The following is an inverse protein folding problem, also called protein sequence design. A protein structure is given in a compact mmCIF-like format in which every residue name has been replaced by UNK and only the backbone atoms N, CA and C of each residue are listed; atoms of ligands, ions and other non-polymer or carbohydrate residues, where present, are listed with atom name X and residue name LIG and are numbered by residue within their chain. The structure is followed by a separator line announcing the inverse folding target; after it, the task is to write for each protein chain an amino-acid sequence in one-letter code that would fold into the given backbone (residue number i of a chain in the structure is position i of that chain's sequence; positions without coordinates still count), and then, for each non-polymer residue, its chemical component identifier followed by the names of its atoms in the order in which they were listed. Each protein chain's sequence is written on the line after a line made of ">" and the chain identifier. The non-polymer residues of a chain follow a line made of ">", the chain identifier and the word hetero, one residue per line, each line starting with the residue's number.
data_IF_197655838965
#
_entry.id   IF_197655838965
#
_cell.length_a   1.000
_cell.length_b   1.000
_cell.length_c   1.000
_cell.angle_alpha   90.00
_cell.angle_beta   90.00
_cell.angle_gamma   90.00
#
_symmetry.space_group_name_H-M   'P 1'
#
loop_
_entity.id
_entity.type
_entity.pdbx_description
1 polymer ?
#
# COMPACT_ATOMS: atom_id res chain seq x y z
N UNK A 1 19.34 -14.08 -9.24
CA UNK A 1 19.50 -14.04 -7.51
C UNK A 1 18.33 -13.18 -7.55
N UNK A 2 16.78 -13.38 -7.01
CA UNK A 2 15.54 -12.50 -7.17
C UNK A 2 15.56 -12.30 -5.41
N UNK A 3 15.86 -11.29 -4.88
CA UNK A 3 15.48 -10.56 -3.64
C UNK A 3 14.38 -10.28 -3.17
N UNK A 4 13.62 -11.05 -2.50
CA UNK A 4 12.09 -10.73 -2.00
C UNK A 4 12.38 -9.39 -1.41
N UNK A 5 11.97 -8.11 -1.78
CA UNK A 5 11.87 -7.14 -1.05
C UNK A 5 10.44 -6.99 0.27
N UNK A 6 11.20 -6.86 1.49
CA UNK A 6 10.16 -7.29 2.58
C UNK A 6 9.69 -5.55 3.13
N UNK A 7 8.14 -5.82 3.24
CA UNK A 7 7.72 -4.63 4.05
C UNK A 7 8.76 -4.10 5.38
N UNK A 8 8.70 -2.54 5.26
CA UNK A 8 8.74 -2.09 6.26
C UNK A 8 8.13 -2.06 7.30
N UNK A 9 8.35 -2.45 8.60
CA UNK A 9 7.00 -2.64 10.11
C UNK A 9 7.44 -0.91 10.78
N UNK A 10 6.82 -0.42 10.95
CA UNK A 10 6.38 0.45 11.98
C UNK A 10 5.34 0.12 13.07
N UNK A 11 6.09 -0.39 14.35
CA UNK A 11 5.18 -0.93 15.62
C UNK A 11 5.00 0.06 16.91
N UNK A 12 3.81 0.04 17.25
CA UNK A 12 3.20 0.87 18.46
C UNK A 12 3.15 -0.29 19.59
N UNK A 13 4.32 0.15 20.54
CA UNK A 13 4.12 -1.07 21.38
C UNK A 13 3.16 -1.82 22.46
N UNK A 14 2.43 -1.30 22.47
CA UNK A 14 0.60 -1.65 23.18
C UNK A 14 0.34 -2.57 22.41
N UNK A 15 0.34 -2.71 21.49
CA UNK A 15 -0.48 -3.49 20.61
C UNK A 15 0.38 -4.63 20.03
N UNK A 16 1.68 -4.88 20.41
CA UNK A 16 3.14 -5.79 20.27
C UNK A 16 2.67 -7.24 21.26
N UNK A 17 1.68 -6.63 22.82
CA UNK A 17 1.62 -7.58 23.71
C UNK A 17 0.06 -8.28 23.73
N UNK A 18 -0.77 -8.41 22.96
CA UNK A 18 -2.06 -9.01 22.70
C UNK A 18 -2.02 -10.08 21.52
N UNK A 19 -0.87 -10.26 20.09
CA UNK A 19 -0.82 -11.05 19.64
C UNK A 19 -1.85 -11.05 18.58
N UNK A 20 -2.42 -10.01 17.97
CA UNK A 20 -2.84 -9.30 16.93
C UNK A 20 -1.39 -8.80 15.54
N UNK A 21 -1.55 -9.56 14.43
CA UNK A 21 -0.81 -8.85 13.88
C UNK A 21 -1.77 -8.76 12.17
N UNK A 22 -1.69 -7.03 11.97
CA UNK A 22 -1.95 -6.63 10.52
C UNK A 22 -1.18 -5.27 10.84
N UNK A 23 0.52 -5.09 11.22
CA UNK A 23 0.48 -3.74 11.00
C UNK A 23 0.80 -2.67 9.79
N UNK A 24 0.68 -1.55 9.98
CA UNK A 24 1.05 -0.35 8.87
C UNK A 24 2.08 -1.07 8.36
N UNK A 25 2.26 -1.12 7.18
CA UNK A 25 3.26 -1.91 6.01
C UNK A 25 3.42 -0.99 4.66
N UNK A 26 5.14 -0.40 5.01
CA UNK A 26 5.52 0.07 3.43
C UNK A 26 6.05 -0.97 2.24
N UNK A 27 6.11 -0.47 1.22
CA UNK A 27 6.76 -1.67 0.50
C UNK A 27 7.71 -0.48 -0.79
N UNK A 28 8.88 -0.69 -0.84
CA UNK A 28 9.19 0.67 -1.90
C UNK A 28 9.38 0.05 -3.25
N UNK A 29 9.28 0.96 -4.00
CA UNK A 29 10.21 1.03 -5.28
C UNK A 29 10.74 1.69 -5.82
N UNK A 30 11.38 2.14 -7.14
CA UNK A 30 12.18 3.12 -7.52
C UNK A 30 11.11 4.40 -8.19
N UNK A 31 11.02 5.64 -6.73
CA UNK A 31 10.31 6.84 -6.76
C UNK A 31 8.71 6.24 -7.03
N UNK A 32 8.66 5.70 -6.08
CA UNK A 32 7.52 5.49 -5.51
C UNK A 32 7.06 4.33 -4.45
N UNK A 33 6.13 4.02 -3.33
CA UNK A 33 6.32 3.42 -2.89
C UNK A 33 4.60 2.90 -2.14
N UNK A 34 4.22 1.43 -1.56
CA UNK A 34 3.21 1.25 -1.56
C UNK A 34 2.77 1.14 0.04
N UNK A 35 1.78 2.07 0.72
CA UNK A 35 1.64 2.18 2.19
C UNK A 35 0.12 1.13 2.20
N UNK A 36 0.69 0.32 3.12
CA UNK A 36 -0.59 -0.36 3.91
C UNK A 36 -1.12 0.02 4.99
N UNK A 37 -2.65 0.62 5.60
CA UNK A 37 -3.10 1.25 6.56
C UNK A 37 -4.18 0.18 6.92
N UNK A 38 -3.76 -0.22 8.14
CA UNK A 38 -5.41 -0.99 8.99
C UNK A 38 -6.08 -0.51 9.63
N UNK A 39 -5.63 0.60 9.95
CA UNK A 39 -6.84 1.62 10.55
C UNK A 39 -7.78 2.54 9.38
N UNK A 40 -8.76 2.04 9.81
CA UNK A 40 -10.11 2.01 9.43
C UNK A 40 -10.74 3.62 10.11
N UNK A 41 -9.75 4.52 10.97
CA UNK A 41 -10.65 5.25 11.47
C UNK A 41 -10.94 6.44 10.21
N UNK A 42 -9.39 6.73 9.59
CA UNK A 42 -9.36 7.63 8.66
C UNK A 42 -10.23 7.50 7.38
N UNK A 43 -10.23 6.21 6.67
CA UNK A 43 -10.97 5.61 6.05
C UNK A 43 -12.03 5.04 5.81
N UNK A 44 -12.49 4.51 6.79
CA UNK A 44 -13.19 4.02 7.13
C UNK A 44 -13.71 2.20 6.82
N UNK A 45 -12.68 1.86 6.09
CA UNK A 45 -11.89 0.69 5.60
C UNK A 45 -10.29 0.53 5.26
N UNK A 46 -9.65 -0.54 5.58
CA UNK A 46 -8.32 -0.83 5.45
C UNK A 46 -7.91 -0.23 4.13
N UNK A 47 -6.54 0.39 4.12
CA UNK A 47 -6.55 0.26 2.26
C UNK A 47 -5.06 0.34 1.99
N UNK A 48 -5.05 0.26 0.48
CA UNK A 48 -3.38 0.34 0.42
C UNK A 48 -3.37 1.16 -1.13
N UNK A 49 -2.56 2.45 -0.65
CA UNK A 49 -1.86 3.06 -1.52
C UNK A 49 -0.69 2.97 -2.58
N UNK A 50 -0.66 3.44 -3.36
CA UNK A 50 0.70 3.38 -4.65
C UNK A 50 0.26 4.97 -4.31
N UNK A 51 2.20 5.25 -3.66
CA UNK A 51 2.27 6.65 -3.50
C UNK A 51 3.19 7.05 -4.51
N UNK A 52 3.18 7.94 -5.77
CA UNK A 52 4.39 8.52 -6.12
C UNK A 52 5.23 9.64 -5.73
N UNK A 53 6.58 9.38 -5.95
CA UNK A 53 7.60 10.06 -5.78
C UNK A 53 7.55 10.29 -4.28
N UNK A 54 7.77 11.68 -3.72
CA UNK A 54 7.70 12.32 -2.28
C UNK A 54 6.58 12.64 -1.97
N UNK A 55 5.32 11.66 -1.94
CA UNK A 55 4.28 12.35 -1.42
C UNK A 55 3.25 13.16 -2.33
N UNK A 56 4.29 13.14 -3.88
CA UNK A 56 3.45 14.02 -4.70
C UNK A 56 1.80 13.12 -5.39
N UNK A 57 1.87 12.32 -5.56
CA UNK A 57 -0.07 11.64 -5.47
C UNK A 57 -0.52 10.49 -5.08
N UNK A 58 -1.53 10.05 -4.81
CA UNK A 58 -1.67 9.17 -3.73
C UNK A 58 -2.93 8.58 -4.86
N UNK A 59 -2.82 7.00 -4.91
CA UNK A 59 -3.27 6.50 -5.72
C UNK A 59 -4.19 4.96 -4.76
N UNK A 60 -5.51 5.62 -3.84
CA UNK A 60 -5.74 4.25 -3.14
C UNK A 60 -6.73 3.76 -3.42
N UNK A 61 -6.20 2.19 -3.09
CA UNK A 61 -7.90 1.29 -3.19
C UNK A 61 -8.47 1.13 -1.53
N UNK A 62 -9.72 0.61 -1.96
CA UNK A 62 -9.80 0.11 -0.48
C UNK A 62 -9.66 -1.53 -0.40
N UNK A 63 -9.24 -1.72 0.83
CA UNK A 63 -8.83 -3.24 0.84
C UNK A 63 -7.05 -3.18 1.42
N UNK A 64 -6.59 -4.80 1.53
CA UNK A 64 -5.58 -4.90 1.79
C UNK A 64 -5.15 -5.56 0.18
N UNK A 65 -4.28 -4.75 -0.62
CA UNK A 65 -3.85 -5.36 -1.73
C UNK A 65 -2.46 -5.74 -1.79
N UNK A 66 -1.73 -5.88 -1.09
CA UNK A 66 -0.14 -5.73 -0.32
C UNK A 66 0.38 -7.61 -1.45
N UNK A 67 -0.51 -8.20 -1.42
CA UNK A 67 0.22 -9.29 -2.14
C UNK A 67 0.12 -9.04 -3.70
N UNK A 68 -0.65 -8.02 -3.87
CA UNK A 68 -0.68 -8.11 -5.29
C UNK A 68 0.45 -7.36 -6.08
N UNK A 69 0.47 -6.29 -4.97
CA UNK A 69 1.43 -5.20 -5.29
C UNK A 69 2.71 -5.99 -5.36
N UNK A 70 2.97 -6.85 -3.85
CA UNK A 70 4.45 -7.27 -3.86
C UNK A 70 5.16 -8.12 -4.98
N UNK A 71 4.00 -8.60 -5.84
CA UNK A 71 4.50 -9.11 -7.34
C UNK A 71 4.87 -8.06 -8.42
N UNK A 72 4.47 -7.04 -8.17
CA UNK A 72 4.52 -6.22 -9.02
C UNK A 72 5.40 -4.54 -8.73
N UNK A 73 6.19 -4.97 -7.76
CA UNK A 73 6.64 -3.71 -7.31
C UNK A 73 7.86 -3.56 -7.94
N UNK A 74 8.55 -4.82 -8.31
CA UNK A 74 9.84 -4.47 -9.15
C UNK A 74 9.92 -4.74 -10.48
N UNK A 75 8.20 -4.53 -10.97
CA UNK A 75 8.12 -4.35 -11.89
C UNK A 75 8.21 -2.44 -12.63
N UNK A 76 8.40 -1.97 -11.56
CA UNK A 76 7.95 -0.47 -11.77
C UNK A 76 6.68 -0.06 -11.38
N UNK A 77 6.30 1.55 -11.21
CA UNK A 77 5.38 2.59 -10.86
C UNK A 77 4.44 1.84 -12.05
N UNK A 78 4.24 1.69 -12.98
CA UNK A 78 3.61 1.70 -14.18
C UNK A 78 2.92 0.13 -14.14
N UNK A 79 3.66 -1.26 -13.65
CA UNK A 79 3.10 -2.08 -13.36
C UNK A 79 1.88 -1.93 -12.43
N UNK A 80 2.02 -1.15 -11.11
CA UNK A 80 1.40 -0.92 -9.95
C UNK A 80 0.02 -0.06 -10.66
N UNK A 81 0.59 1.10 -11.55
CA UNK A 81 -0.42 2.20 -11.54
C UNK A 81 -1.69 1.20 -12.63
N UNK A 82 -1.12 0.39 -13.54
CA UNK A 82 -2.19 -0.86 -14.15
C UNK A 82 -3.01 -1.22 -13.91
N UNK A 83 -2.25 -1.88 -11.91
CA UNK A 83 -2.96 -2.81 -11.46
C UNK A 83 -4.11 -1.59 -10.46
N UNK A 84 -3.82 -0.63 -10.15
CA UNK A 84 -4.69 0.26 -9.58
C UNK A 84 -6.14 0.68 -10.69
N UNK A 85 -5.74 0.97 -12.14
CA UNK A 85 -6.78 1.23 -12.92
C UNK A 85 -7.74 0.34 -13.10
N UNK A 86 -6.82 -0.95 -13.25
CA UNK A 86 -7.95 -2.10 -12.93
C UNK A 86 -8.78 -2.59 -11.91
N UNK A 87 -8.64 -1.60 -10.85
CA UNK A 87 -9.51 -2.04 -9.98
C UNK A 87 -9.61 -0.55 -9.47
N UNK A 88 -10.31 0.58 -10.30
CA UNK A 88 -10.60 1.76 -10.52
C UNK A 88 -12.08 1.63 -9.53
N UNK A 89 -12.49 0.91 -9.86
CA UNK A 89 -14.52 0.53 -9.03
C UNK A 89 -13.90 0.12 -7.68
N UNK A 90 -12.94 0.08 -7.06
CA UNK A 90 -12.31 -0.17 -5.67
C UNK A 90 -11.56 1.31 -5.43
N UNK A 91 -11.45 2.17 -6.47
CA UNK A 91 -10.84 3.22 -5.57
C UNK A 91 -11.78 4.40 -4.36
N UNK A 92 -10.94 4.40 -3.62
CA UNK A 92 -11.03 5.33 -2.39
C UNK A 92 -11.68 6.91 -2.66
N UNK A 93 -12.39 7.28 -1.82
CA UNK A 93 -12.91 8.53 -2.36
C UNK A 93 -11.84 9.76 -1.86
N UNK A 94 -10.73 9.32 -1.21
CA UNK A 94 -9.51 10.26 -0.87
C UNK A 94 -8.42 9.79 -2.23
N UNK A 95 -8.23 8.76 -2.71
CA UNK A 95 -7.50 8.88 -3.96
C UNK A 95 -7.61 9.85 -4.77
N UNK A 96 -6.67 10.20 -5.18
CA UNK A 96 -5.98 11.20 -6.51
C UNK A 96 -6.78 10.65 -7.33
N UNK A 97 -7.38 11.47 -8.71
CA UNK A 97 -8.21 11.71 -9.66
C UNK A 97 -6.81 10.80 -10.75
N UNK A 98 -6.91 9.98 -11.63
CA UNK A 98 -6.26 9.88 -12.85
C UNK A 98 -6.54 10.44 -14.18
#
# INVERSE_FOLDING_TARGET
>A
MTGKEFFKQESHPVLRSLGIPVFNSTLHGEGFYLSYNMDTRDYGCVTTALVFGNMEKFLILAGDHREQYAALVNKGFDACLEYFKAHIDKAHEYSDKI
#
